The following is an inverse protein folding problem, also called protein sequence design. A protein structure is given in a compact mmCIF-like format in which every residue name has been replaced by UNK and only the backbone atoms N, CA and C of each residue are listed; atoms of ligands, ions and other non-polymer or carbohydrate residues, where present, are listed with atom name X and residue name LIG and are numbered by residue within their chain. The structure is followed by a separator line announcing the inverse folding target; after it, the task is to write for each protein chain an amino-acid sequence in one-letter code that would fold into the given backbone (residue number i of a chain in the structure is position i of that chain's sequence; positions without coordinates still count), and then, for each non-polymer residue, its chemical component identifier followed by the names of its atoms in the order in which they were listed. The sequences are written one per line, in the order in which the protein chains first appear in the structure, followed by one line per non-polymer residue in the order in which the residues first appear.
data_IF_589071992912
#
_entry.id   IF_589071992912
#
_cell.length_a   1.000
_cell.length_b   1.000
_cell.length_c   1.000
_cell.angle_alpha   90.00
_cell.angle_beta   90.00
_cell.angle_gamma   90.00
#
_symmetry.space_group_name_H-M   'P 1'
#
loop_
_entity.id
_entity.type
_entity.pdbx_description
1 polymer ?
#
# COMPACT_ATOMS: atom_id res chain seq x y z
N UNK A 1 2.70 -8.39 -8.98
CA UNK A 1 1.76 -6.88 -8.60
C UNK A 1 1.41 -6.23 -10.14
N UNK A 2 0.31 -6.44 -10.61
CA UNK A 2 -0.11 -6.17 -11.95
C UNK A 2 -0.09 -4.37 -11.89
N UNK A 3 0.44 -3.75 -13.08
CA UNK A 3 0.45 -2.43 -13.10
C UNK A 3 -1.25 -2.10 -14.03
N UNK A 4 -1.85 -1.40 -13.30
CA UNK A 4 -3.33 -1.11 -13.91
C UNK A 4 -3.15 0.28 -14.70
N UNK A 5 -2.98 0.15 -16.65
CA UNK A 5 -2.90 1.18 -17.10
C UNK A 5 -4.25 0.59 -17.58
N UNK A 6 -5.15 2.43 -18.14
CA UNK A 6 -6.40 1.88 -18.62
C UNK A 6 -6.03 2.12 -20.36
N UNK A 7 -5.77 1.00 -21.04
CA UNK A 7 -6.29 0.45 -22.78
C UNK A 7 -6.46 1.34 -23.76
N UNK A 8 -6.18 1.18 -24.63
CA UNK A 8 -6.39 1.63 -26.04
C UNK A 8 -7.04 0.38 -27.09
N UNK A 9 -7.60 -0.27 -27.59
CA UNK A 9 -8.04 -1.40 -28.60
C UNK A 9 -7.14 -0.99 -29.86
N UNK A 10 -6.91 -1.40 -30.72
CA UNK A 10 -7.51 -1.58 -31.89
C UNK A 10 -7.51 -2.58 -32.52
N UNK A 11 -8.26 -2.79 -33.64
CA UNK A 11 -9.74 -3.63 -34.08
C UNK A 11 -8.98 -4.81 -34.95
N UNK A 12 -9.66 -5.69 -35.14
CA UNK A 12 -9.31 -6.94 -35.90
C UNK A 12 -9.59 -6.48 -37.65
N UNK A 13 -8.92 -7.28 -38.50
CA UNK A 13 -9.50 -7.55 -40.23
C UNK A 13 -8.78 -8.66 -39.93
N UNK A 14 -9.39 -9.96 -40.62
CA UNK A 14 -8.47 -11.43 -40.44
C UNK A 14 -8.27 -11.72 -42.28
N UNK A 15 -7.24 -12.54 -42.20
CA UNK A 15 -7.33 -13.29 -43.70
C UNK A 15 -6.50 -14.81 -43.05
N UNK A 16 -7.49 -15.74 -43.83
CA UNK A 16 -7.10 -17.13 -43.91
C UNK A 16 -6.12 -17.70 -44.98
N UNK A 17 -5.27 -18.67 -44.57
CA UNK A 17 -4.72 -20.27 -45.32
C UNK A 17 -3.35 -19.61 -45.73
N UNK A 18 -2.71 -20.70 -45.69
CA UNK A 18 -2.82 -22.58 -45.84
C UNK A 18 -1.83 -22.86 -46.31
N UNK A 19 -1.23 -23.98 -45.81
CA UNK A 19 -0.01 -25.00 -46.55
C UNK A 19 1.40 -25.00 -46.53
N UNK A 20 1.67 -26.50 -45.83
CA UNK A 20 2.36 -26.97 -46.35
C UNK A 20 4.13 -26.96 -46.93
N UNK A 21 4.79 -27.83 -45.99
CA UNK A 21 6.15 -28.93 -46.74
C UNK A 21 7.26 -28.54 -46.50
N UNK A 22 8.20 -29.45 -45.45
CA UNK A 22 9.63 -30.22 -45.92
C UNK A 22 10.86 -29.05 -45.55
N UNK A 23 11.39 -30.37 -45.27
CA UNK A 23 12.66 -30.50 -44.60
C UNK A 23 13.77 -30.18 -45.37
N UNK A 24 14.94 -28.98 -44.66
CA UNK A 24 16.17 -29.89 -45.15
C UNK A 24 16.84 -29.12 -43.80
N UNK A 25 17.94 -30.19 -43.14
CA UNK A 25 18.83 -29.72 -42.79
C UNK A 25 20.59 -29.42 -43.47
N UNK A 26 21.10 -28.17 -42.39
CA UNK A 26 22.56 -27.88 -42.81
C UNK A 26 22.94 -28.01 -41.44
N UNK A 27 23.92 -28.81 -41.35
CA UNK A 27 24.88 -28.42 -40.06
C UNK A 27 26.04 -27.26 -40.80
N UNK A 28 26.89 -26.62 -39.19
CA UNK A 28 28.10 -26.18 -39.55
C UNK A 28 28.27 -24.63 -39.41
N UNK A 29 28.17 -24.33 -38.16
CA UNK A 29 29.48 -23.62 -37.90
C UNK A 29 29.49 -23.24 -36.26
N UNK A 30 30.54 -23.95 -35.70
CA UNK A 30 30.85 -23.51 -34.34
C UNK A 30 31.50 -22.06 -34.21
N UNK A 31 30.58 -20.90 -33.55
CA UNK A 31 30.98 -20.10 -32.65
C UNK A 31 30.66 -20.09 -31.52
N UNK A 32 31.46 -20.53 -30.72
CA UNK A 32 31.48 -20.42 -29.05
C UNK A 32 31.81 -18.53 -29.06
N UNK A 33 30.51 -18.28 -28.60
CA UNK A 33 30.61 -17.03 -28.00
C UNK A 33 30.14 -17.68 -26.49
N UNK A 34 30.89 -17.09 -25.42
CA UNK A 34 31.00 -17.78 -24.33
C UNK A 34 29.79 -16.50 -23.58
N UNK A 35 28.73 -17.32 -23.34
CA UNK A 35 27.96 -16.30 -22.40
C UNK A 35 27.78 -17.04 -21.26
N UNK A 36 29.13 -16.02 -20.97
CA UNK A 36 29.30 -15.73 -19.17
C UNK A 36 27.77 -15.77 -18.54
N UNK A 37 27.49 -16.57 -17.37
CA UNK A 37 26.70 -16.87 -16.54
C UNK A 37 26.24 -15.16 -15.94
N UNK A 38 25.10 -14.90 -16.12
CA UNK A 38 24.44 -13.51 -16.31
C UNK A 38 23.39 -13.43 -15.44
N UNK A 39 22.80 -14.52 -14.94
CA UNK A 39 21.78 -15.25 -14.06
C UNK A 39 21.80 -14.99 -13.06
N UNK A 40 22.92 -13.96 -12.32
CA UNK A 40 23.04 -13.70 -10.43
C UNK A 40 22.68 -12.53 -10.48
N UNK A 41 22.82 -11.26 -10.73
CA UNK A 41 22.39 -9.91 -10.88
C UNK A 41 21.43 -9.44 -10.32
N UNK A 42 21.45 -9.41 -8.74
CA UNK A 42 20.25 -8.49 -7.99
C UNK A 42 20.60 -7.12 -8.34
N UNK A 43 20.71 -6.74 -9.25
CA UNK A 43 20.66 -5.28 -9.84
C UNK A 43 19.79 -4.56 -11.52
N UNK A 44 18.69 -3.94 -10.83
CA UNK A 44 17.76 -3.35 -12.28
C UNK A 44 18.38 -2.31 -12.57
N UNK A 45 18.65 -2.36 -14.22
CA UNK A 45 19.04 -1.42 -14.52
C UNK A 45 17.91 -0.19 -15.38
N UNK A 46 18.12 0.90 -14.68
CA UNK A 46 16.79 1.87 -15.31
C UNK A 46 17.48 3.33 -15.89
N UNK A 47 16.22 3.78 -16.74
CA UNK A 47 16.60 5.05 -17.00
C UNK A 47 17.18 5.57 -18.35
N UNK A 48 17.40 6.42 -18.91
CA UNK A 48 17.81 6.76 -19.93
C UNK A 48 18.51 6.31 -20.30
N UNK A 49 18.95 5.07 -21.35
CA UNK A 49 19.86 4.48 -21.76
C UNK A 49 20.15 3.51 -20.69
N UNK A 50 19.61 3.16 -19.75
CA UNK A 50 20.01 2.20 -18.47
C UNK A 50 20.95 2.17 -17.75
N UNK A 51 21.16 3.83 -17.46
CA UNK A 51 22.52 3.92 -16.65
C UNK A 51 22.11 4.12 -15.05
N UNK A 52 21.41 3.98 -14.59
CA UNK A 52 20.95 3.65 -13.20
C UNK A 52 20.70 2.24 -12.38
N UNK A 53 21.33 2.06 -11.73
CA UNK A 53 21.26 0.59 -11.27
C UNK A 53 20.42 0.60 -9.90
N UNK A 54 20.07 0.02 -9.73
CA UNK A 54 18.55 -0.45 -9.23
C UNK A 54 18.64 -1.51 -7.85
N UNK A 55 18.68 -1.92 -6.43
CA UNK A 55 18.65 -2.93 -5.83
C UNK A 55 17.32 -4.09 -6.25
N UNK A 56 17.59 -4.87 -6.19
CA UNK A 56 16.33 -6.02 -6.63
C UNK A 56 16.17 -6.73 -5.33
N UNK A 57 15.47 -6.68 -4.45
CA UNK A 57 15.29 -7.16 -2.64
C UNK A 57 15.14 -8.76 -3.18
N UNK A 58 15.18 -9.54 -2.76
CA UNK A 58 14.84 -11.20 -2.68
C UNK A 58 14.23 -11.84 -0.99
N UNK A 59 12.87 -12.26 -1.14
CA UNK A 59 12.68 -12.97 0.20
C UNK A 59 13.47 -14.20 0.38
N UNK A 60 13.94 -14.74 -0.32
CA UNK A 60 14.94 -16.21 -0.11
C UNK A 60 15.87 -15.88 1.17
N UNK A 61 16.74 -15.09 1.48
CA UNK A 61 17.64 -14.97 2.61
C UNK A 61 16.66 -15.30 4.33
N UNK A 62 15.00 -14.41 3.67
CA UNK A 62 14.17 -14.64 4.82
C UNK A 62 13.69 -15.75 5.01
N UNK A 63 13.32 -16.78 3.85
CA UNK A 63 12.69 -17.68 4.29
C UNK A 63 13.68 -19.37 4.01
N UNK A 64 15.15 -18.90 4.42
CA UNK A 64 15.48 -20.09 4.78
C UNK A 64 15.74 -20.78 3.17
N UNK A 65 16.17 -20.46 2.20
CA UNK A 65 15.69 -21.02 0.75
C UNK A 65 16.89 -21.23 0.19
N UNK A 66 18.03 -20.38 0.18
CA UNK A 66 19.06 -20.51 -0.02
C UNK A 66 20.22 -19.84 0.96
N UNK A 67 21.54 -19.83 1.22
CA UNK A 67 22.29 -18.77 1.26
C UNK A 67 22.45 -17.92 0.71
N UNK A 68 22.14 -16.47 1.26
CA UNK A 68 22.52 -15.72 0.58
C UNK A 68 23.67 -15.18 -0.84
N UNK A 69 23.40 -15.16 -1.89
CA UNK A 69 24.76 -14.81 -2.75
C UNK A 69 25.62 -14.05 -2.14
N UNK A 70 26.91 -14.48 -2.34
CA UNK A 70 28.47 -13.83 -1.92
C UNK A 70 27.94 -12.50 -1.93
N UNK A 71 28.05 -11.67 -0.57
CA UNK A 71 27.57 -10.27 -1.00
C UNK A 71 27.60 -9.69 -2.52
N UNK A 72 26.48 -9.37 -3.29
CA UNK A 72 27.00 -9.38 -4.65
C UNK A 72 27.11 -7.96 -4.89
N UNK A 73 27.13 -6.81 -4.22
CA UNK A 73 27.52 -5.73 -3.88
C UNK A 73 28.79 -5.34 -2.93
N UNK A 74 29.33 -6.13 -2.11
CA UNK A 74 30.35 -6.72 -1.77
C UNK A 74 31.85 -5.86 -2.36
N UNK A 75 32.99 -5.13 -2.02
CA UNK A 75 34.14 -4.52 -2.49
C UNK A 75 34.30 -3.16 -3.20
N UNK A 76 32.79 -2.78 -3.80
CA UNK A 76 32.68 -1.45 -4.12
C UNK A 76 31.51 -0.23 -4.04
N UNK A 77 30.70 -0.86 -2.55
CA UNK A 77 29.33 0.27 -2.06
C UNK A 77 28.94 -0.09 -1.05
N UNK A 78 29.78 0.85 -0.15
CA UNK A 78 28.89 1.05 1.23
C UNK A 78 27.58 1.07 1.32
N UNK A 79 26.55 0.25 1.38
CA UNK A 79 25.34 0.16 1.59
C UNK A 79 25.02 0.72 2.98
N UNK A 80 24.38 1.63 3.50
CA UNK A 80 23.68 2.02 4.68
C UNK A 80 22.08 1.99 5.02
N UNK A 81 21.94 1.45 5.87
CA UNK A 81 20.32 1.84 6.29
C UNK A 81 20.06 2.41 7.72
N UNK A 82 19.12 3.00 7.88
CA UNK A 82 18.66 3.69 9.42
C UNK A 82 17.49 2.54 9.93
N UNK A 83 17.21 1.91 10.88
CA UNK A 83 16.11 1.68 11.64
C UNK A 83 15.38 1.98 13.48
N UNK A 84 14.31 2.97 13.10
CA UNK A 84 13.49 3.81 13.80
C UNK A 84 12.04 2.57 14.59
N UNK A 85 12.67 2.09 15.69
CA UNK A 85 11.15 1.02 15.98
C UNK A 85 11.76 -0.46 15.78
N UNK A 86 11.09 -1.37 16.26
CA UNK A 86 11.28 -2.65 16.41
C UNK A 86 10.52 -3.18 14.90
N UNK A 87 11.76 -3.72 13.82
CA UNK A 87 11.33 -4.18 12.42
C UNK A 87 11.88 -5.32 11.82
N UNK A 88 12.32 -6.49 12.94
CA UNK A 88 12.97 -7.23 12.56
C UNK A 88 13.37 -7.96 11.03
N UNK A 89 11.72 -8.07 10.77
CA UNK A 89 11.84 -8.67 8.87
C UNK A 89 12.83 -7.38 8.12
N UNK A 90 12.34 -6.33 8.20
CA UNK A 90 13.37 -5.23 7.53
C UNK A 90 14.37 -5.37 7.46
N UNK A 91 15.25 -5.55 9.13
CA UNK A 91 16.46 -5.40 9.28
C UNK A 91 17.07 -6.52 8.43
N UNK A 92 16.78 -7.82 8.46
CA UNK A 92 17.12 -8.93 8.26
C UNK A 92 17.25 -8.81 6.92
N UNK A 93 16.24 -8.28 6.10
CA UNK A 93 16.24 -8.32 4.88
C UNK A 93 17.30 -7.61 4.01
N UNK A 94 17.76 -6.05 5.04
CA UNK A 94 18.48 -5.37 4.38
C UNK A 94 20.19 -5.51 5.22
N UNK A 95 20.29 -6.66 5.86
CA UNK A 95 21.57 -7.19 6.45
C UNK A 95 22.04 -8.35 5.20
N UNK A 96 21.00 -9.23 5.11
CA UNK A 96 21.33 -10.25 3.82
C UNK A 96 21.68 -9.55 2.52
N UNK A 97 21.27 -8.13 2.01
CA UNK A 97 21.50 -7.53 0.82
C UNK A 97 22.70 -6.62 0.73
N UNK A 98 23.35 -6.77 2.33
CA UNK A 98 24.31 -6.51 2.60
C UNK A 98 24.66 -4.98 3.11
N UNK A 99 23.57 -4.17 3.55
CA UNK A 99 23.76 -2.73 4.25
C UNK A 99 23.66 -3.16 5.72
N UNK A 100 24.54 -2.18 6.18
CA UNK A 100 24.93 -1.57 7.19
C UNK A 100 24.06 -0.86 8.15
N UNK A 101 23.36 -1.10 8.99
CA UNK A 101 22.84 -0.02 10.30
C UNK A 101 23.68 1.13 10.52
N UNK A 102 23.05 2.13 10.66
CA UNK A 102 24.18 3.51 10.86
C UNK A 102 23.31 3.98 11.78
N UNK A 103 23.40 4.65 12.88
CA UNK A 103 22.42 5.69 13.43
C UNK A 103 22.26 6.76 13.17
N UNK A 104 20.70 7.07 14.19
CA UNK A 104 19.47 7.81 13.50
C UNK A 104 20.45 8.91 13.06
N UNK A 105 21.27 9.64 13.64
CA UNK A 105 21.98 10.78 13.53
C UNK A 105 22.90 10.82 12.29
N UNK A 106 23.22 9.81 11.93
CA UNK A 106 24.07 10.06 10.42
C UNK A 106 22.85 10.14 9.37
N UNK A 107 23.40 11.57 8.78
CA UNK A 107 23.04 11.59 7.32
C UNK A 107 23.27 10.90 6.29
N UNK A 108 24.47 10.03 6.41
CA UNK A 108 24.59 8.93 5.21
C UNK A 108 23.86 7.66 5.70
N UNK A 109 23.02 7.35 4.46
CA UNK A 109 22.20 6.48 4.16
C UNK A 109 21.48 6.57 3.23
N UNK A 110 20.92 4.97 2.64
CA UNK A 110 20.37 4.63 1.44
C UNK A 110 18.80 4.21 1.94
N UNK A 111 18.56 3.94 3.27
CA UNK A 111 17.22 3.53 3.41
C UNK A 111 17.08 3.63 4.68
N UNK A 112 15.94 4.58 5.41
CA UNK A 112 15.51 4.67 6.65
C UNK A 112 13.92 4.59 6.46
N UNK A 113 13.74 3.19 7.22
CA UNK A 113 12.72 2.76 7.88
C UNK A 113 12.00 3.16 9.49
N UNK A 114 10.90 3.96 9.48
CA UNK A 114 10.60 4.69 10.80
C UNK A 114 9.51 3.65 11.00
N UNK A 115 8.87 3.38 12.23
CA UNK A 115 7.80 2.72 12.50
C UNK A 115 6.53 4.03 13.22
N UNK A 116 7.50 5.01 13.10
CA UNK A 116 6.62 6.70 13.33
C UNK A 116 6.62 7.41 12.34
N UNK A 117 5.97 8.42 12.03
CA UNK A 117 5.98 9.46 11.75
C UNK A 117 7.28 10.52 11.80
N UNK A 118 7.65 10.69 10.28
CA UNK A 118 9.21 11.30 9.97
C UNK A 118 9.02 12.94 10.14
N UNK A 119 10.19 13.47 10.80
CA UNK A 119 10.27 15.33 10.63
C UNK A 119 9.71 15.87 9.10
N UNK A 120 9.32 16.86 9.02
CA UNK A 120 9.23 17.06 7.60
C UNK A 120 10.52 18.19 7.28
N UNK A 121 11.36 18.25 7.99
CA UNK A 121 12.92 19.29 7.89
C UNK A 121 13.30 18.00 7.61
N UNK A 122 13.78 16.61 8.04
CA UNK A 122 14.14 15.19 7.71
C UNK A 122 14.00 15.16 6.49
N UNK A 123 12.81 14.96 5.97
CA UNK A 123 11.69 14.60 4.81
C UNK A 123 12.92 15.77 3.61
N UNK A 124 12.66 16.72 3.76
CA UNK A 124 13.67 18.27 3.10
C UNK A 124 15.30 17.76 3.00
N UNK A 125 15.66 17.24 3.70
CA UNK A 125 16.88 16.94 4.07
C UNK A 125 17.46 15.72 2.85
N UNK A 126 16.46 15.33 2.68
CA UNK A 126 16.71 13.82 1.98
C UNK A 126 17.82 14.32 0.56
N UNK A 127 18.62 13.53 0.29
CA UNK A 127 19.34 13.54 -0.77
C UNK A 127 19.10 12.43 -1.68
N UNK A 128 19.23 12.72 -3.29
CA UNK A 128 18.10 12.08 -4.39
C UNK A 128 18.90 10.06 -4.42
N UNK A 129 19.57 9.59 -3.96
CA UNK A 129 19.54 8.22 -3.61
C UNK A 129 18.85 7.82 -2.29
N UNK A 130 17.93 8.36 -1.68
CA UNK A 130 17.75 8.27 -0.44
C UNK A 130 16.77 8.20 -0.35
N UNK A 131 15.70 6.82 0.22
CA UNK A 131 14.64 6.08 0.50
C UNK A 131 13.81 6.32 1.88
N UNK A 132 12.74 6.76 2.06
CA UNK A 132 12.08 6.61 3.85
C UNK A 132 10.01 6.63 3.28
N UNK A 133 10.01 5.45 4.44
CA UNK A 133 8.98 4.77 4.09
C UNK A 133 7.74 5.55 4.70
N UNK A 134 7.48 7.04 4.53
CA UNK A 134 6.57 7.39 4.81
C UNK A 134 6.66 8.99 4.34
N UNK A 135 5.29 9.56 3.57
CA UNK A 135 5.08 10.62 3.05
C UNK A 135 4.77 11.49 4.00
N UNK A 136 5.11 13.21 3.87
CA UNK A 136 4.65 14.09 4.44
C UNK A 136 2.44 14.44 5.02
N UNK A 137 2.62 14.47 5.99
CA UNK A 137 1.04 14.15 6.28
C UNK A 137 0.19 13.47 5.69
N UNK A 138 0.60 11.94 5.54
CA UNK A 138 0.71 10.98 5.56
C UNK A 138 -0.69 10.52 6.69
N UNK A 139 -0.57 11.40 8.14
CA UNK A 139 -2.02 10.80 9.25
C UNK A 139 -2.99 11.11 8.64
N UNK A 140 -3.68 12.43 7.31
CA UNK A 140 -4.52 12.61 7.00
C UNK A 140 -5.76 11.62 5.98
N UNK A 141 -4.89 11.02 6.00
CA UNK A 141 -5.60 8.97 5.35
C UNK A 141 -5.84 8.18 6.82
N UNK A 142 -4.65 8.59 7.57
CA UNK A 142 -4.67 6.93 8.73
C UNK A 142 -5.18 7.37 9.98
N UNK A 143 -5.28 8.58 10.33
CA UNK A 143 -5.86 8.76 11.24
C UNK A 143 -7.50 8.71 10.97
N UNK A 144 -8.54 8.31 11.94
CA UNK A 144 -9.52 7.69 11.87
C UNK A 144 -10.86 9.84 11.72
N UNK A 145 -10.25 10.17 12.23
CA UNK A 145 -10.89 11.43 12.28
C UNK A 145 -10.73 12.25 11.24
N UNK A 146 -9.55 11.87 10.13
CA UNK A 146 -9.05 12.96 9.12
C UNK A 146 -9.83 11.80 8.09
N UNK A 147 -9.78 10.96 8.05
CA UNK A 147 -10.13 10.33 7.21
C UNK A 147 -11.58 10.28 6.56
N UNK A 148 -12.27 10.18 7.64
CA UNK A 148 -13.73 10.44 8.10
C UNK A 148 -14.44 12.04 7.65
N UNK A 149 -13.57 13.01 7.83
CA UNK A 149 -13.85 14.23 7.61
C UNK A 149 -12.96 14.40 6.23
N UNK A 150 -12.00 13.88 5.60
CA UNK A 150 -11.69 13.70 4.16
C UNK A 150 -12.82 13.18 3.36
N UNK A 151 -13.31 11.98 3.42
CA UNK A 151 -14.25 11.18 2.99
C UNK A 151 -15.49 12.00 2.90
N UNK A 152 -15.99 12.73 3.67
CA UNK A 152 -17.40 13.12 3.97
C UNK A 152 -17.01 14.97 3.10
N UNK A 153 -15.98 15.57 3.20
CA UNK A 153 -15.51 16.61 1.54
C UNK A 153 -15.65 15.92 0.17
N UNK A 154 -15.35 14.57 0.28
CA UNK A 154 -15.46 14.19 -1.04
C UNK A 154 -17.41 14.15 -1.36
N UNK A 155 -17.45 13.41 -0.79
CA UNK A 155 -19.23 13.14 -0.59
C UNK A 155 -19.71 14.52 -0.68
N UNK A 156 -19.72 15.42 -0.16
CA UNK A 156 -20.11 17.24 -0.55
C UNK A 156 -19.43 17.79 -1.71
N UNK A 157 -18.80 17.45 -2.33
CA UNK A 157 -17.51 17.68 -3.62
C UNK A 157 -18.18 16.97 -4.78
N UNK A 158 -18.46 15.81 -4.69
CA UNK A 158 -18.67 14.98 -5.98
C UNK A 158 -19.72 13.89 -5.59
N UNK A 159 -20.69 14.25 -4.57
CA UNK A 159 -21.83 13.32 -4.25
C UNK A 159 -21.68 11.93 -3.41
N UNK A 160 -22.58 12.22 -2.46
CA UNK A 160 -22.60 10.78 -1.45
C UNK A 160 -22.25 9.58 -1.91
N UNK A 161 -23.31 8.85 -3.82
CA UNK A 161 -23.51 7.88 -4.21
C UNK A 161 -21.66 7.55 -5.03
N UNK A 162 -21.20 8.31 -5.06
CA UNK A 162 -19.67 8.36 -5.59
C UNK A 162 -18.67 8.06 -4.52
N UNK A 163 -18.60 8.91 -3.21
CA UNK A 163 -17.94 8.26 -1.91
C UNK A 163 -19.09 7.71 -0.67
N UNK A 164 -19.49 6.66 -1.32
CA UNK A 164 -20.21 6.35 -0.12
C UNK A 164 -19.01 4.73 0.36
N UNK A 165 -18.26 4.72 0.96
CA UNK A 165 -17.16 4.07 1.22
C UNK A 165 -16.76 3.38 2.32
N UNK A 166 -17.19 4.49 3.23
CA UNK A 166 -17.36 4.20 4.85
C UNK A 166 -18.61 4.51 5.45
N UNK A 167 -18.94 3.42 6.43
CA UNK A 167 -20.50 3.82 7.38
C UNK A 167 -21.06 5.07 7.43
N UNK A 168 -21.95 5.40 7.89
CA UNK A 168 -22.39 6.76 8.14
C UNK A 168 -21.20 6.82 9.72
N UNK A 169 -20.59 7.90 9.68
CA UNK A 169 -19.52 8.24 10.52
C UNK A 169 -19.92 9.78 11.37
N UNK A 170 -19.82 10.06 12.93
CA UNK A 170 -19.27 11.43 13.20
C UNK A 170 -18.04 11.30 14.24
N UNK A 171 -17.40 12.51 14.14
CA UNK A 171 -16.37 12.87 15.13
C UNK A 171 -16.99 13.75 15.87
N UNK A 172 -16.41 12.87 17.46
CA UNK A 172 -17.34 13.65 18.73
C UNK A 172 -15.92 14.38 19.37
N UNK A 173 -16.22 15.58 20.15
CA UNK A 173 -17.20 16.07 20.34
C UNK A 173 -18.44 17.27 19.31
N UNK A 174 -17.39 17.93 18.57
CA UNK A 174 -17.83 18.46 17.44
C UNK A 174 -19.42 18.01 16.67
N UNK A 175 -18.89 16.68 16.48
CA UNK A 175 -20.15 16.38 16.04
C UNK A 175 -21.45 15.63 16.55
N UNK A 176 -21.52 15.90 17.88
CA UNK A 176 -22.54 15.49 19.12
C UNK A 176 -23.71 15.74 18.51
N UNK A 177 -23.99 16.77 17.98
CA UNK A 177 -25.45 17.00 18.13
C UNK A 177 -25.70 16.68 16.65
N UNK A 178 -25.20 16.66 15.42
CA UNK A 178 -25.80 16.32 14.27
C UNK A 178 -25.98 14.70 14.37
N UNK A 179 -25.06 14.21 14.94
CA UNK A 179 -25.04 12.21 15.80
C UNK A 179 -26.74 12.05 16.48
N UNK A 180 -26.82 13.08 17.29
CA UNK A 180 -28.37 13.07 17.82
C UNK A 180 -29.51 12.99 17.08
N UNK A 181 -29.15 14.06 16.51
CA UNK A 181 -30.38 14.44 15.02
C UNK A 181 -30.53 12.93 14.37
N UNK A 182 -29.08 12.75 13.78
CA UNK A 182 -29.58 11.41 12.71
C UNK A 182 -29.86 10.05 13.45
N UNK A 183 -29.15 10.00 14.61
CA UNK A 183 -29.95 8.84 15.91
C UNK A 183 -31.47 9.11 15.78
N UNK A 184 -32.09 9.85 15.99
CA UNK A 184 -33.49 10.16 16.42
C UNK A 184 -34.14 9.87 14.55
N UNK A 185 -33.63 9.80 14.16
CA UNK A 185 -34.35 9.77 12.59
C UNK A 185 -34.13 8.11 12.27
N UNK A 186 -33.01 7.53 12.26
CA UNK A 186 -32.66 6.32 11.91
C UNK A 186 -31.83 5.49 13.49
N UNK A 187 -32.30 4.86 14.25
CA UNK A 187 -32.37 4.06 15.04
C UNK A 187 -31.71 3.00 14.60
N UNK A 188 -30.45 2.41 15.34
CA UNK A 188 -29.68 0.84 15.68
C UNK A 188 -28.51 1.21 16.13
N UNK A 189 -27.55 0.06 15.96
CA UNK A 189 -26.19 -0.07 16.61
C UNK A 189 -25.27 0.57 16.00
N UNK A 190 -23.85 1.34 16.47
CA UNK A 190 -23.21 2.22 16.76
C UNK A 190 -21.65 1.65 17.35
N UNK A 191 -20.70 1.69 16.26
CA UNK A 191 -19.70 1.75 17.05
C UNK A 191 -18.56 2.93 17.30
N UNK A 192 -18.24 2.73 18.49
CA UNK A 192 -17.54 4.27 18.93
C UNK A 192 -16.22 3.61 18.97
N UNK A 193 -15.07 4.52 18.30
CA UNK A 193 -13.72 4.12 18.62
C UNK A 193 -13.05 5.36 18.41
N UNK A 194 -11.83 5.18 20.02
CA UNK A 194 -11.41 6.46 20.08
C UNK A 194 -10.32 6.67 18.97
N UNK A 195 -9.73 7.93 18.77
CA UNK A 195 -9.09 8.37 17.60
C UNK A 195 -7.45 8.08 17.34
N UNK A 196 -6.97 7.89 18.63
CA UNK A 196 -5.53 7.44 19.05
C UNK A 196 -5.66 6.49 19.52
N UNK A 197 -6.44 5.71 19.35
CA UNK A 197 -6.30 4.32 20.01
C UNK A 197 -6.09 3.29 18.37
N UNK A 198 -5.86 2.14 18.76
CA UNK A 198 -5.41 1.11 17.59
C UNK A 198 -5.52 -0.35 18.43
N UNK A 199 -5.70 -1.19 18.07
CA UNK A 199 -5.45 -2.20 18.17
C UNK A 199 -7.18 -3.36 18.76
N UNK A 200 -8.16 -2.23 18.57
CA UNK A 200 -9.01 -2.93 19.22
C UNK A 200 -9.61 -2.30 20.87
N UNK A 201 -8.86 -1.40 21.07
CA UNK A 201 -8.50 -0.66 22.55
C UNK A 201 -9.38 0.58 22.22
N UNK A 202 -10.30 0.24 23.44
CA UNK A 202 -11.40 1.00 23.81
C UNK A 202 -12.41 1.15 23.15
N UNK A 203 -12.86 0.48 22.25
CA UNK A 203 -13.64 0.14 21.53
C UNK A 203 -14.81 -0.09 22.14
N UNK A 204 -15.98 0.27 21.87
CA UNK A 204 -17.37 0.10 22.41
C UNK A 204 -18.46 -0.16 21.40
N UNK A 205 -19.49 -0.83 21.59
CA UNK A 205 -21.16 -0.86 21.08
C UNK A 205 -21.83 -0.47 21.67
N UNK A 206 -22.46 0.83 21.33
CA UNK A 206 -23.71 1.33 21.40
C UNK A 206 -24.94 1.16 20.61
N UNK A 207 -25.91 1.25 21.68
CA UNK A 207 -27.18 1.52 21.52
C UNK A 207 -27.57 2.52 21.20
N UNK A 208 -27.61 3.33 22.22
CA UNK A 208 -28.04 4.65 22.58
C UNK A 208 -26.66 6.01 22.66
N UNK A 209 -26.81 6.84 21.67
CA UNK A 209 -25.94 8.22 21.99
C UNK A 209 -25.56 8.56 23.18
N UNK A 210 -26.46 8.39 24.45
CA UNK A 210 -25.88 8.84 25.93
C UNK A 210 -24.56 7.88 26.61
N UNK A 211 -24.46 6.73 25.54
CA UNK A 211 -23.44 6.13 26.14
C UNK A 211 -22.02 6.10 25.63
N UNK A 212 -22.18 7.52 24.31
CA UNK A 212 -20.76 7.99 23.82
C UNK A 212 -20.17 8.94 24.79
N UNK A 213 -19.66 8.24 25.58
CA UNK A 213 -18.48 9.43 26.39
C UNK A 213 -17.65 10.66 25.37
N UNK A 214 -17.92 11.62 26.00
CA UNK A 214 -16.83 12.81 24.79
C UNK A 214 -16.21 13.28 25.61
N UNK A 215 -15.57 12.73 26.23
CA UNK A 215 -14.40 13.43 26.70
C UNK A 215 -12.98 13.44 26.68
N UNK A 216 -12.91 12.18 25.56
CA UNK A 216 -12.00 12.02 24.43
C UNK A 216 -12.39 12.60 23.12
N UNK A 217 -11.38 12.93 22.36
CA UNK A 217 -12.15 12.65 20.76
C UNK A 217 -12.02 11.32 19.93
N UNK A 218 -13.59 10.92 19.52
CA UNK A 218 -13.76 9.66 19.56
C UNK A 218 -15.02 9.89 18.05
N UNK A 219 -14.45 8.60 17.08
CA UNK A 219 -15.40 8.16 15.95
C UNK A 219 -16.54 7.60 16.35
N UNK A 220 -17.61 7.81 16.03
CA UNK A 220 -18.87 7.04 15.82
C UNK A 220 -19.42 6.88 14.13
N UNK A 221 -19.32 5.24 14.03
CA UNK A 221 -19.56 4.89 13.05
C UNK A 221 -20.68 3.98 12.96
N UNK A 222 -21.83 4.02 12.43
CA UNK A 222 -22.77 3.12 12.06
C UNK A 222 -22.12 1.58 11.84
N UNK A 223 -22.64 0.80 12.70
CA UNK A 223 -22.56 -0.67 13.16
C UNK A 223 -23.10 -1.41 11.86
N UNK A 224 -21.94 -2.02 11.09
CA UNK A 224 -22.17 -2.96 9.87
C UNK A 224 -23.24 -4.13 10.66
N UNK A 225 -24.55 -4.66 10.59
CA UNK A 225 -25.06 -5.39 11.51
C UNK A 225 -25.23 -6.58 10.53
N UNK A 226 -24.88 -6.72 9.12
CA UNK A 226 -25.15 -7.59 8.44
C UNK A 226 -23.69 -8.07 7.69
N UNK A 227 -22.64 -7.77 8.26
CA UNK A 227 -21.01 -8.66 7.38
C UNK A 227 -21.66 -9.95 6.77
N UNK A 228 -20.51 -10.15 5.96
CA UNK A 228 -20.69 -11.50 5.14
C UNK A 228 -19.43 -12.29 6.17
N UNK A 229 -20.26 -13.64 6.16
CA UNK A 229 -20.57 -14.41 6.89
C UNK A 229 -19.72 -15.97 6.11
N UNK A 230 -18.27 -16.26 6.98
CA UNK A 230 -17.64 -17.53 6.46
C UNK A 230 -17.73 -18.73 7.92
N UNK A 231 -18.57 -19.55 7.38
CA UNK A 231 -18.60 -21.01 8.59
C UNK A 231 -18.92 -20.28 9.71
N UNK A 232 -20.00 -19.34 9.44
CA UNK A 232 -20.45 -18.68 11.15
C UNK A 232 -19.93 -17.65 11.74
N UNK A 233 -18.51 -17.34 11.56
CA UNK A 233 -17.56 -16.16 11.82
C UNK A 233 -17.64 -15.11 10.98
N UNK A 234 -17.67 -13.51 11.76
CA UNK A 234 -17.35 -12.51 11.41
C UNK A 234 -15.89 -12.32 10.90
N UNK A 235 -15.65 -12.01 9.66
CA UNK A 235 -13.92 -11.39 8.90
C UNK A 235 -13.89 -10.26 9.16
N UNK A 236 -12.72 -9.69 9.03
CA UNK A 236 -12.12 -8.57 8.08
C UNK A 236 -11.23 -8.73 7.29
N UNK A 237 -11.27 -7.67 5.80
CA UNK A 237 -9.91 -7.78 5.23
C UNK A 237 -8.93 -7.48 5.70
N UNK A 238 -7.61 -7.36 5.50
CA UNK A 238 -6.12 -7.16 5.37
C UNK A 238 -5.90 -6.62 4.25
N UNK A 239 -5.48 -5.85 3.76
CA UNK A 239 -5.19 -5.57 2.33
C UNK A 239 -3.88 -4.45 2.41
N UNK A 240 -2.75 -4.81 1.65
CA UNK A 240 -1.91 -4.17 1.46
C UNK A 240 -1.27 -3.08 0.19
N UNK A 241 -1.07 -2.04 0.55
CA UNK A 241 -1.44 -1.14 -0.50
C UNK A 241 -0.05 -0.35 -0.34
N UNK A 242 0.88 -0.36 -1.48
CA UNK A 242 1.98 0.46 -1.77
C UNK A 242 1.71 1.94 -2.44
N UNK A 243 1.90 3.22 -1.90
CA UNK A 243 2.09 4.17 -2.41
C UNK A 243 3.46 4.29 -2.79
N UNK A 244 3.90 4.96 -4.29
CA UNK A 244 5.41 5.48 -4.69
C UNK A 244 5.77 6.81 -4.89
N UNK A 245 4.44 7.49 -5.03
CA UNK A 245 4.42 8.63 -5.54
C UNK A 245 2.60 9.41 -5.18
N UNK A 246 2.97 10.59 -5.02
CA UNK A 246 1.29 11.61 -4.78
C UNK A 246 0.94 12.14 -6.28
N UNK A 247 2.27 12.90 -6.89
CA UNK A 247 2.83 12.97 -7.59
C UNK A 247 3.46 12.97 -8.90
N UNK A 248 2.74 12.36 -9.86
CA UNK A 248 1.43 11.76 -10.12
C UNK A 248 1.07 10.49 -8.74
N UNK A 249 0.09 10.16 -8.72
CA UNK A 249 -0.37 9.37 -8.08
C UNK A 249 -0.50 7.92 -8.20
N UNK A 250 0.50 7.08 -7.53
CA UNK A 250 0.66 5.50 -7.83
C UNK A 250 0.78 4.41 -6.62
N UNK A 251 -0.64 4.40 -7.07
CA UNK A 251 -1.09 2.85 -6.38
C UNK A 251 -0.88 2.09 -6.76
N UNK A 252 -0.31 0.87 -5.82
CA UNK A 252 -0.10 -0.56 -6.27
C UNK A 252 -0.39 -1.78 -5.08
N UNK A 253 -1.65 -1.92 -5.32
CA UNK A 253 -2.39 -3.41 -4.43
C UNK A 253 -1.63 -5.00 -4.51
N UNK A 254 -0.74 -5.15 -3.09
CA UNK A 254 -0.37 -6.18 -3.36
C UNK A 254 -1.74 -7.63 -3.62
N UNK A 255 -1.28 -8.33 -4.76
CA UNK A 255 -2.15 -9.31 -4.59
C UNK A 255 -2.90 -10.51 -3.60
N UNK A 256 -2.27 -10.40 -2.49
CA UNK A 256 -1.82 -11.48 -1.56
C UNK A 256 -2.72 -10.26 0.06
N UNK A 257 -3.22 -10.94 0.72
CA UNK A 257 -3.78 -10.03 2.05
C UNK A 257 -4.09 -11.47 3.24
N UNK A 258 -4.53 -10.78 4.04
CA UNK A 258 -4.98 -11.92 5.16
C UNK A 258 -6.81 -11.27 5.56
N UNK A 259 -7.28 -12.85 5.14
CA UNK A 259 -8.42 -12.42 6.20
C UNK A 259 -8.74 -13.22 7.55
N UNK A 260 -9.44 -12.01 8.51
CA UNK A 260 -9.11 -11.81 9.97
C UNK A 260 -10.37 -12.51 10.42
N UNK A 261 -10.35 -13.49 11.45
CA UNK A 261 -12.27 -14.32 11.75
C UNK A 261 -11.78 -13.80 13.10
N UNK A 262 -13.30 -13.20 13.86
CA UNK A 262 -13.78 -13.38 14.75
C UNK A 262 -13.55 -14.83 15.64
N UNK A 263 -13.06 -15.18 16.53
CA UNK A 263 -13.36 -16.44 17.33
C UNK A 263 -14.66 -16.88 17.99
N UNK A 264 -15.60 -15.94 18.28
CA UNK A 264 -16.95 -16.27 18.23
C UNK A 264 -17.99 -16.53 16.94
N UNK A 265 -19.04 -17.38 17.26
CA UNK A 265 -20.23 -17.32 16.20
C UNK A 265 -20.84 -16.11 16.20
N UNK A 266 -20.81 -15.16 15.21
CA UNK A 266 -21.89 -14.20 14.60
C UNK A 266 -23.63 -14.27 14.89
N UNK A 267 -23.93 -13.79 15.75
CA UNK A 267 -25.20 -13.74 15.81
C UNK A 267 -26.46 -12.43 16.25
N UNK A 268 -25.74 -11.20 15.02
CA UNK A 268 -26.15 -10.38 15.08
C UNK A 268 -25.79 -9.51 16.23
N UNK A 269 -26.34 -8.19 16.08
CA UNK A 269 -26.21 -6.67 17.79
C UNK A 269 -27.13 -7.28 18.80
N UNK A 270 -27.13 -8.45 18.88
CA UNK A 270 -27.41 -9.05 20.57
C UNK A 270 -26.87 -9.28 21.56
N UNK A 271 -25.55 -9.45 21.16
CA UNK A 271 -24.81 -9.60 22.37
C UNK A 271 -23.18 -8.47 22.28
N UNK A 272 -23.19 -7.02 22.82
CA UNK A 272 -23.02 -6.03 22.49
C UNK A 272 -21.80 -6.07 22.87
N UNK A 273 -21.49 -6.80 24.06
CA UNK A 273 -20.71 -7.00 25.47
C UNK A 273 -19.65 -7.40 24.87
N UNK A 274 -20.01 -8.62 24.12
CA UNK A 274 -19.16 -9.92 23.46
C UNK A 274 -18.03 -9.53 22.27
N UNK A 275 -16.75 -8.60 22.81
CA UNK A 275 -15.87 -8.31 21.69
C UNK A 275 -15.48 -9.16 21.39
N UNK A 276 -15.21 -10.28 21.25
CA UNK A 276 -14.60 -11.34 20.56
C UNK A 276 -15.41 -12.06 18.96
N UNK A 277 -16.86 -11.60 19.65
CA UNK A 277 -17.84 -11.97 17.95
C UNK A 277 -17.66 -10.25 17.45
N UNK A 278 -17.79 -9.32 18.12
CA UNK A 278 -17.74 -8.25 17.14
C UNK A 278 -16.88 -7.74 16.60
N UNK A 279 -15.22 -7.71 16.89
CA UNK A 279 -13.89 -7.04 16.65
C UNK A 279 -13.25 -8.27 16.08
N UNK A 280 -13.03 -8.29 15.25
CA UNK A 280 -11.63 -9.21 14.14
C UNK A 280 -10.54 -8.91 14.30
N UNK A 281 -10.07 -8.03 15.50
CA UNK A 281 -8.51 -7.52 15.37
C UNK A 281 -8.08 -8.87 16.13
N UNK A 282 -6.51 -9.64 15.45
CA UNK A 282 -5.75 -10.29 15.97
C UNK A 282 -5.15 -10.07 17.69
N UNK A 283 -5.12 -8.82 18.12
CA UNK A 283 -4.92 -8.50 19.47
C UNK A 283 -6.04 -8.80 20.29
N UNK A 284 -7.30 -8.70 20.09
CA UNK A 284 -8.30 -9.20 20.87
C UNK A 284 -8.51 -10.81 20.61
N UNK A 285 -7.94 -11.38 19.78
CA UNK A 285 -9.00 -12.77 19.15
C UNK A 285 -7.64 -13.75 19.40
N UNK A 286 -6.46 -13.13 19.48
CA UNK A 286 -5.60 -13.78 20.45
C UNK A 286 -5.14 -14.36 21.59
N UNK A 287 -6.26 -14.13 22.31
CA UNK A 287 -6.11 -13.81 24.14
C UNK A 287 -7.38 -15.06 24.18
N UNK A 288 -7.78 -15.49 23.06
CA UNK A 288 -9.55 -16.23 23.56
C UNK A 288 -9.13 -17.43 23.31
N UNK A 289 -9.69 -18.71 23.91
CA UNK A 289 -8.80 -20.19 24.11
C UNK A 289 -9.56 -20.48 22.88
N UNK A 290 -10.46 -19.94 21.81
CA UNK A 290 -11.09 -20.40 21.00
C UNK A 290 -9.99 -20.17 19.70
N UNK A 291 -8.82 -19.43 19.68
CA UNK A 291 -8.21 -19.27 18.64
C UNK A 291 -7.20 -20.01 18.28
N UNK A 292 -7.28 -20.07 16.88
CA UNK A 292 -6.96 -21.38 16.28
C UNK A 292 -5.91 -20.80 15.62
N UNK A 293 -4.29 -21.57 15.70
CA UNK A 293 -3.17 -20.93 15.19
C UNK A 293 -3.09 -21.53 13.74
N UNK A 294 -2.80 -21.13 12.83
CA UNK A 294 -2.23 -22.37 11.69
C UNK A 294 -0.92 -22.25 11.91
N UNK A 295 -0.09 -23.80 12.32
CA UNK A 295 1.42 -24.07 12.13
C UNK A 295 1.38 -24.38 11.32
N UNK A 296 0.48 -25.66 10.64
CA UNK A 296 1.06 -26.04 9.15
C UNK A 296 1.35 -25.46 8.03
N UNK A 297 2.43 -25.53 7.37
CA UNK A 297 3.06 -24.82 6.15
C UNK A 297 2.33 -25.12 4.82
N UNK A 298 1.58 -24.83 4.50
CA UNK A 298 0.83 -25.08 3.29
C UNK A 298 -0.61 -25.13 3.05
N UNK A 299 -1.71 -25.11 4.43
CA UNK A 299 -2.96 -24.67 4.96
C UNK A 299 -3.14 -23.22 4.75
N UNK A 300 -3.67 -22.55 3.96
CA UNK A 300 -4.24 -21.17 3.80
C UNK A 300 -4.75 -20.67 4.21
N UNK A 301 -5.90 -21.80 4.52
CA UNK A 301 -7.69 -22.06 4.76
C UNK A 301 -8.24 -22.50 6.19
N UNK A 302 -6.84 -22.60 7.18
CA UNK A 302 -7.07 -23.31 8.39
C UNK A 302 -7.07 -22.14 9.23
N UNK A 303 -7.86 -22.00 10.46
CA UNK A 303 -7.31 -21.48 12.13
C UNK A 303 -8.29 -20.01 11.57
N UNK A 304 -7.69 -18.90 12.25
CA UNK A 304 -8.53 -17.72 12.75
C UNK A 304 -8.06 -16.95 11.69
N UNK A 305 -6.95 -16.98 10.59
CA UNK A 305 -6.84 -16.27 9.59
C UNK A 305 -6.12 -16.95 8.72
N UNK A 306 -7.17 -16.45 7.28
CA UNK A 306 -6.70 -17.20 5.78
C UNK A 306 -5.90 -16.08 4.92
N UNK A 307 -5.64 -16.80 3.86
CA UNK A 307 -4.94 -16.08 2.90
C UNK A 307 -5.91 -15.29 1.88
N UNK A 308 -6.02 -14.40 1.28
CA UNK A 308 -6.63 -13.51 0.62
C UNK A 308 -7.29 -14.87 -0.74
N UNK A 309 -6.12 -15.53 -1.11
CA UNK A 309 -6.63 -16.84 -2.11
C UNK A 309 -7.17 -17.81 -2.00
N UNK A 310 -7.02 -18.15 -0.52
CA UNK A 310 -7.88 -19.19 0.31
C UNK A 310 -9.45 -18.98 -0.17
N UNK A 311 -9.48 -17.22 0.96
CA UNK A 311 -10.78 -16.63 0.77
C UNK A 311 -11.51 -16.82 -0.53
N UNK A 312 -11.18 -15.95 -0.91
CA UNK A 312 -11.76 -15.98 -2.71
C UNK A 312 -11.67 -17.16 -3.51
N UNK A 313 -11.16 -18.62 -3.34
CA UNK A 313 -11.67 -19.60 -3.83
C UNK A 313 -12.42 -20.10 -3.04
N UNK A 314 -12.96 -20.08 -1.76
CA UNK A 314 -13.91 -20.29 -0.83
C UNK A 314 -15.13 -19.58 -1.06
N UNK A 315 -15.15 -18.29 -1.27
CA UNK A 315 -16.35 -17.34 -1.92
C UNK A 315 -16.92 -17.83 -3.28
N UNK A 316 -15.92 -18.22 -4.22
CA UNK A 316 -16.05 -19.07 -5.30
C UNK A 316 -16.89 -20.06 -5.44
N UNK A 317 -16.16 -20.97 -4.85
CA UNK A 317 -16.93 -22.41 -4.54
C UNK A 317 -18.30 -22.16 -3.66
N UNK A 318 -18.51 -20.96 -3.16
CA UNK A 318 -20.17 -21.05 -2.84
C UNK A 318 -21.35 -19.88 -4.06
N UNK A 319 -20.38 -19.96 -5.19
CA UNK A 319 -20.93 -19.58 -6.53
C UNK A 319 -20.96 -17.82 -6.26
N UNK A 320 -20.38 -16.78 -5.31
CA UNK A 320 -20.11 -15.86 -4.96
C UNK A 320 -19.61 -14.88 -6.34
N UNK A 321 -19.87 -14.02 -6.78
CA UNK A 321 -19.10 -13.15 -7.58
C UNK A 321 -17.14 -12.51 -6.89
N UNK A 322 -16.98 -13.10 -7.45
CA UNK A 322 -15.64 -12.68 -6.46
C UNK A 322 -14.74 -11.35 -7.21
N UNK A 323 -14.98 -11.76 -8.49
CA UNK A 323 -13.90 -10.51 -9.69
C UNK A 323 -14.84 -9.08 -9.14
N UNK A 324 -16.22 -9.30 -9.18
CA UNK A 324 -16.89 -7.92 -9.00
C UNK A 324 -16.66 -7.54 -7.93
N UNK A 325 -16.47 -8.21 -6.51
CA UNK A 325 -16.46 -8.01 -5.03
C UNK A 325 -15.29 -7.06 -4.94
N UNK A 326 -13.64 -7.97 -5.70
CA UNK A 326 -12.80 -7.28 -5.58
C UNK A 326 -12.63 -5.95 -6.61
N UNK A 327 -13.02 -5.48 -7.79
CA UNK A 327 -13.48 -4.18 -8.04
C UNK A 327 -14.03 -3.50 -7.41
N UNK A 328 -14.45 -3.40 -7.05
CA UNK A 328 -15.43 -2.75 -5.75
C UNK A 328 -14.39 -2.38 -4.84
N UNK A 329 -13.62 -3.44 -4.36
CA UNK A 329 -12.91 -3.26 -3.28
C UNK A 329 -11.39 -2.21 -3.56
N UNK A 330 -10.86 -2.51 -4.94
CA UNK A 330 -10.17 -1.54 -5.43
C UNK A 330 -10.49 -0.21 -5.63
N UNK A 331 -12.04 -0.11 -5.79
CA UNK A 331 -12.63 1.22 -6.01
C UNK A 331 -12.67 1.78 -4.58
N UNK A 332 -12.91 1.44 -3.92
CA UNK A 332 -12.59 2.06 -2.30
C UNK A 332 -11.31 2.34 -1.77
N UNK A 333 -10.47 1.67 -2.06
CA UNK A 333 -9.19 2.11 -1.87
C UNK A 333 -8.54 3.45 -2.65
N UNK A 334 -8.55 3.01 -3.92
CA UNK A 334 -8.54 4.69 -4.61
C UNK A 334 -9.39 5.66 -3.97
N UNK A 335 -10.48 5.73 -4.08
CA UNK A 335 -11.38 6.46 -3.65
C UNK A 335 -10.97 7.14 -2.34
N UNK A 336 -10.50 6.28 -1.53
CA UNK A 336 -9.85 7.02 0.35
C UNK A 336 -8.64 7.44 0.16
N UNK A 337 -7.45 6.89 -1.06
CA UNK A 337 -6.77 7.27 -0.84
C UNK A 337 -6.96 8.66 -1.82
N UNK A 338 -7.78 9.19 -2.97
CA UNK A 338 -8.34 10.28 -4.03
C UNK A 338 -8.69 11.29 -2.89
N UNK A 339 -9.59 10.95 -2.01
CA UNK A 339 -9.97 11.82 -0.46
C UNK A 339 -8.74 12.50 0.53
N UNK A 340 -7.66 12.28 0.40
CA UNK A 340 -6.81 12.54 0.87
C UNK A 340 -5.44 13.29 0.48
N UNK A 341 -5.24 12.75 -1.08
CA UNK A 341 -4.50 13.45 -1.87
C UNK A 341 -3.90 14.44 -1.99
N UNK A 342 -5.12 15.57 -2.05
CA UNK A 342 -4.40 16.98 -2.37
C UNK A 342 -3.72 17.34 -1.12
N UNK A 343 -4.03 16.92 0.10
CA UNK A 343 -3.32 17.39 1.26
C UNK A 343 -2.26 17.10 1.60
N UNK A 344 -1.27 15.96 0.76
CA UNK A 344 -0.52 15.37 0.92
C UNK A 344 0.22 15.60 -0.27
N UNK A 345 -0.36 15.73 -1.52
CA UNK A 345 0.29 16.18 -2.59
C UNK A 345 0.97 17.58 -2.22
N UNK A 346 0.52 18.20 -1.93
CA UNK A 346 0.37 19.76 -1.60
C UNK A 346 1.63 19.73 -0.28
N UNK A 347 1.85 18.73 0.43
CA UNK A 347 2.56 18.96 1.37
C UNK A 347 4.53 18.44 0.68
N UNK A 348 3.80 17.21 0.01
CA UNK A 348 4.81 16.51 -0.99
C UNK A 348 5.91 17.98 -2.04
N UNK A 349 5.06 18.84 -2.61
CA UNK A 349 5.37 19.97 -3.30
C UNK A 349 6.59 20.87 -1.83
N UNK A 350 6.09 21.05 -0.73
CA UNK A 350 6.66 22.05 -0.10
C UNK A 350 8.07 21.56 0.43
N UNK A 351 8.17 20.01 1.31
CA UNK A 351 9.04 19.24 2.10
C UNK A 351 9.18 18.18 1.19
N UNK A 352 9.20 17.61 -0.15
CA UNK A 352 9.78 16.50 -0.29
C UNK A 352 10.74 17.05 -1.71
N UNK A 353 12.09 17.38 -1.35
CA UNK A 353 13.05 17.76 -2.24
C UNK A 353 13.07 16.80 -3.71
N UNK A 354 12.95 15.42 -3.65
CA UNK A 354 12.96 14.67 -4.33
C UNK A 354 11.77 13.49 -4.51
N UNK A 355 11.24 13.53 -6.16
CA UNK A 355 9.94 12.99 -5.72
C UNK A 355 9.98 11.27 -5.49
N UNK A 356 10.92 10.51 -5.71
CA UNK A 356 11.18 9.31 -5.32
C UNK A 356 11.80 8.59 -4.17
N UNK A 357 12.05 9.98 -2.94
CA UNK A 357 12.67 9.99 -2.02
C UNK A 357 11.78 8.79 -0.91
N UNK A 358 10.03 9.20 -1.05
CA UNK A 358 9.25 8.95 0.33
C UNK A 358 8.33 8.56 -0.62
N UNK A 359 7.90 7.01 -0.17
CA UNK A 359 6.83 5.91 -0.11
C UNK A 359 6.01 5.73 0.97
N UNK A 360 4.99 4.69 0.89
CA UNK A 360 4.58 4.14 2.24
C UNK A 360 3.82 2.79 1.74
N UNK A 361 3.64 1.96 2.47
CA UNK A 361 2.55 0.93 2.88
C UNK A 361 2.01 1.35 3.97
N UNK A 362 0.52 0.64 3.16
CA UNK A 362 -0.59 0.82 3.78
C UNK A 362 -1.21 -0.57 4.35
N UNK A 363 -2.16 -0.63 5.19
CA UNK A 363 -3.00 -1.53 5.38
C UNK A 363 -3.96 -1.01 5.73
N UNK A 364 -4.96 -1.13 4.68
CA UNK A 364 -6.53 -0.88 4.71
C UNK A 364 -7.25 -2.17 5.37
N UNK A 365 -7.69 -1.71 5.93
CA UNK A 365 -9.08 -2.99 6.92
C UNK A 365 -10.41 -2.74 6.22
N UNK A 366 -10.79 -3.85 5.35
CA UNK A 366 -12.25 -3.33 4.77
C UNK A 366 -12.72 -4.83 5.04
N UNK A 367 -14.45 -4.56 5.32
CA UNK A 367 -15.64 -4.82 5.73
C UNK A 367 -16.59 -5.03 4.73
N UNK A 368 -16.20 -6.79 4.39
CA UNK A 368 -17.68 -7.04 3.35
C UNK A 368 -18.80 -7.42 3.61
N UNK A 369 -19.91 -6.87 3.30
CA UNK A 369 -21.71 -6.72 3.83
C UNK A 369 -21.95 -8.24 3.04
N UNK A 370 -23.25 -8.79 4.08
CA UNK A 370 -24.02 -9.91 2.96
C UNK A 370 -23.69 -9.64 1.40
N UNK A 371 -24.65 -8.03 0.89
CA UNK A 371 -24.08 -7.83 -0.31
C UNK A 371 -23.17 -7.93 -1.10
N UNK A 372 -22.20 -8.22 -0.88
CA UNK A 372 -20.81 -8.31 -1.18
C UNK A 372 -20.15 -6.56 -1.40
N UNK A 373 -20.58 -5.92 -0.64
CA UNK A 373 -20.32 -4.59 -0.75
C UNK A 373 -19.49 -4.16 0.24
N UNK A 374 -18.23 -3.44 -0.18
CA UNK A 374 -16.89 -3.79 0.99
C UNK A 374 -17.29 -1.84 1.52
N UNK A 375 -16.85 -1.71 2.67
CA UNK A 375 -16.82 -1.08 3.49
C UNK A 375 -14.96 -0.80 3.92
N UNK A 376 -14.87 0.83 4.13
CA UNK A 376 -13.46 1.02 4.99
C UNK A 376 -14.09 1.06 6.21
N UNK A 377 -13.01 0.23 7.10
CA UNK A 377 -13.00 0.60 8.50
C UNK A 377 -11.82 1.59 8.92
N UNK A 378 -10.36 1.53 8.33
CA UNK A 378 -9.17 2.04 8.84
C UNK A 378 -8.14 1.89 7.69
N UNK A 379 -7.37 2.79 7.91
CA UNK A 379 -6.29 2.82 6.72
C UNK A 379 -5.31 2.80 7.62
N UNK A 380 -4.14 2.08 8.03
CA UNK A 380 -3.28 1.33 9.36
C UNK A 380 -1.92 1.94 8.27
N UNK A 381 -1.48 3.34 8.97
CA UNK A 381 0.06 3.97 8.98
C UNK A 381 0.99 2.40 9.32
N UNK A 382 1.86 2.03 8.49
CA UNK A 382 3.39 0.87 9.43
C UNK A 382 2.01 -0.26 9.73
N UNK A 383 2.06 -1.13 8.55
CA UNK A 383 0.82 -2.19 9.20
C UNK A 383 1.76 -3.20 9.98
N UNK A 384 1.73 -4.17 10.46
CA UNK A 384 2.46 -5.06 11.96
C UNK A 384 3.45 -5.71 11.03
N UNK A 385 4.46 -5.91 10.98
CA UNK A 385 5.14 -6.75 10.00
C UNK A 385 5.94 -8.43 10.84
N UNK A 386 5.24 -8.31 12.13
CA UNK A 386 5.61 -9.22 12.73
C UNK A 386 5.24 -10.73 12.05
N UNK A 387 5.87 -12.14 12.28
CA UNK A 387 5.57 -13.20 11.72
C UNK A 387 5.74 -14.01 12.59
N UNK A 388 4.30 -14.22 13.24
CA UNK A 388 3.52 -15.25 14.37
C UNK A 388 3.54 -17.04 13.65
N UNK A 389 3.54 -17.09 12.26
CA UNK A 389 2.95 -18.52 12.20
C UNK A 389 3.83 -17.99 10.33
N UNK A 390 3.98 -19.17 9.83
CA UNK A 390 4.87 -19.71 8.84
C UNK A 390 4.25 -18.71 7.34
N UNK A 391 3.24 -19.03 7.66
CA UNK A 391 1.92 -18.11 6.37
C UNK A 391 2.33 -16.27 6.94
N UNK A 392 2.63 -15.91 7.76
CA UNK A 392 2.85 -14.83 7.93
C UNK A 392 4.20 -14.08 7.74
N UNK A 393 5.16 -15.15 7.78
CA UNK A 393 6.61 -14.82 7.43
C UNK A 393 6.64 -15.23 5.84
N UNK A 394 6.00 -16.04 5.32
CA UNK A 394 6.04 -15.97 3.62
C UNK A 394 5.34 -14.84 3.28
N UNK A 395 4.12 -14.58 3.47
CA UNK A 395 3.47 -13.73 2.95
C UNK A 395 3.99 -11.91 3.12
N UNK A 396 5.01 -11.86 4.42
CA UNK A 396 5.40 -10.38 5.01
C UNK A 396 6.72 -10.39 4.34
N UNK A 397 7.68 -11.32 4.22
CA UNK A 397 9.23 -11.49 3.65
C UNK A 397 9.02 -10.95 2.04
N UNK A 398 7.62 -11.80 1.46
CA UNK A 398 7.34 -11.31 -0.24
C UNK A 398 7.29 -10.28 -0.49
N UNK A 399 6.19 -9.60 0.57
CA UNK A 399 5.84 -7.86 0.16
C UNK A 399 6.74 -7.15 0.46
N UNK A 400 7.72 -7.16 1.41
CA UNK A 400 8.71 -6.28 1.90
C UNK A 400 10.18 -6.31 0.73
N UNK A 401 10.22 -7.88 0.33
CA UNK A 401 11.26 -7.81 -0.82
C UNK A 401 10.50 -7.06 -2.40
N UNK A 402 9.18 -7.16 -2.53
CA UNK A 402 8.63 -6.64 -3.68
C UNK A 402 8.75 -5.09 -3.41
N UNK A 403 7.82 -4.83 -2.47
CA UNK A 403 7.93 -3.18 -2.10
C UNK A 403 9.35 -2.31 -2.27
N UNK A 404 10.43 -3.18 -1.63
CA UNK A 404 11.95 -2.31 -1.54
C UNK A 404 12.42 -2.46 -3.48
N UNK A 405 12.01 -3.47 -3.69
CA UNK A 405 12.61 -4.02 -4.98
C UNK A 405 11.66 -2.45 -6.20
N UNK A 406 10.17 -2.58 -5.96
CA UNK A 406 9.35 -1.31 -6.64
C UNK A 406 9.54 0.03 -6.27
N UNK A 407 10.02 0.70 -5.46
CA UNK A 407 10.45 1.55 -4.53
C UNK A 407 11.47 1.86 -5.56
N UNK A 408 12.89 1.44 -5.50
CA UNK A 408 13.80 1.37 -6.28
C UNK A 408 14.63 2.04 -5.89
N UNK A 409 15.71 1.34 -5.09
CA UNK A 409 16.39 1.54 -3.87
C UNK A 409 17.43 2.18 -5.15
N UNK A 410 18.28 2.70 -5.31
CA UNK A 410 19.69 3.11 -5.93
C UNK A 410 20.55 2.49 -5.64
N UNK A 411 21.91 1.59 -6.32
CA UNK A 411 22.73 1.03 -5.51
C UNK A 411 23.94 1.99 -5.87
N UNK A 412 24.32 3.16 -4.70
CA UNK A 412 24.67 4.36 -4.41
C UNK A 412 25.59 4.64 -3.29
N UNK A 413 26.85 4.60 -3.14
CA UNK A 413 27.67 4.48 -1.78
C UNK A 413 27.34 5.83 -1.24
N UNK A 414 26.90 6.13 0.05
CA UNK A 414 26.49 7.24 0.51
C UNK A 414 27.72 7.89 0.66
N UNK A 415 28.84 7.71 1.18
CA UNK A 415 30.24 8.15 1.35
C UNK A 415 30.99 8.82 -0.16
N UNK A 416 30.63 7.87 -1.54
CA UNK A 416 31.28 8.78 -2.56
C UNK A 416 31.09 9.81 -2.58
N UNK A 417 32.07 10.88 -2.63
CA UNK A 417 31.57 12.13 -3.40
C UNK A 417 31.21 12.49 -4.71
N UNK A 418 29.67 12.80 -4.55
CA UNK A 418 29.89 13.54 -6.47
C UNK A 418 30.41 14.45 -6.18
N UNK A 419 31.69 14.13 -7.69
CA UNK A 419 32.09 14.57 -8.35
C UNK A 419 31.37 15.89 -8.80
N UNK A 420 30.90 17.25 -8.24
CA UNK A 420 30.13 18.37 -9.25
C UNK A 420 30.52 17.96 -10.34
N UNK A 421 29.60 17.66 -11.22
CA UNK A 421 29.90 17.84 -13.01
C UNK A 421 29.74 19.42 -13.32
N UNK A 422 30.95 19.75 -13.90
CA UNK A 422 31.02 20.76 -14.23
C UNK A 422 29.81 21.33 -14.87
N UNK A 423 29.27 22.65 -14.70
CA UNK A 423 28.10 23.26 -15.71
C UNK A 423 28.78 22.65 -17.26
N UNK A 424 27.55 22.02 -17.94
CA UNK A 424 27.85 22.30 -19.24
C UNK A 424 27.92 22.91 -19.82
N UNK A 425 28.98 24.03 -20.28
CA UNK A 425 28.73 25.25 -21.02
C UNK A 425 27.64 25.18 -21.94
N UNK A 426 26.74 25.88 -21.24
CA UNK A 426 25.73 26.59 -22.31
C UNK A 426 26.15 27.60 -22.92
N UNK A 427 26.66 27.72 -24.50
CA UNK A 427 27.30 28.04 -25.08
C UNK A 427 26.41 29.39 -25.35
N UNK A 428 26.62 30.57 -25.01
CA UNK A 428 26.18 32.10 -25.17
C UNK A 428 26.04 31.89 -26.94
N UNK A 429 25.15 31.53 -27.30
CA UNK A 429 24.75 32.14 -28.77
C UNK A 429 24.09 33.04 -28.91
N UNK A 430 24.79 34.25 -28.92
CA UNK A 430 24.88 35.37 -29.02
C UNK A 430 23.28 35.62 -30.07
N UNK A 431 22.36 36.79 -30.41
CA UNK A 431 21.08 36.85 -31.13
C UNK A 431 21.42 37.54 -32.29
N UNK A 432 21.71 36.39 -33.28
CA UNK A 432 21.56 37.38 -34.61
C UNK A 432 20.03 37.82 -34.65
N UNK A 433 20.08 39.07 -35.21
CA UNK A 433 18.89 39.43 -35.90
C UNK A 433 18.96 39.07 -37.68
N UNK A 434 18.09 38.41 -37.40
CA UNK A 434 17.00 38.71 -38.33
C UNK A 434 15.74 38.67 -38.67
N UNK A 435 15.35 39.40 -39.31
CA UNK A 435 14.19 40.01 -40.11
C UNK A 435 12.79 39.12 -39.50
N UNK A 436 11.53 40.07 -39.52
CA UNK A 436 10.19 39.90 -39.46
C UNK A 436 9.81 39.58 -40.80
N UNK A 437 8.84 38.50 -41.14
CA UNK A 437 7.87 38.17 -41.74
C UNK A 437 6.76 37.73 -41.47
N UNK A 438 5.66 38.51 -41.30
CA UNK A 438 4.61 38.35 -41.13
C UNK A 438 4.08 37.06 -41.32
N UNK A 439 3.09 35.95 -40.65
CA UNK A 439 2.23 35.29 -41.35
C UNK A 439 0.73 35.11 -40.00
N UNK A 440 -0.05 35.74 -40.10
CA UNK A 440 -1.15 35.07 -39.51
C UNK A 440 -1.63 34.07 -39.44
N UNK A 441 -1.74 32.76 -38.34
CA UNK A 441 -3.22 32.17 -38.26
C UNK A 441 -3.63 32.02 -36.96
N UNK A 442 -4.49 32.40 -36.59
CA UNK A 442 -5.60 31.61 -35.58
C UNK A 442 -5.70 31.11 -34.51
N UNK A 443 -6.16 31.69 -33.22
CA UNK A 443 -6.56 31.10 -31.69
C UNK A 443 -7.21 29.90 -32.21
N UNK A 444 -7.13 29.10 -30.92
CA UNK A 444 -8.20 28.35 -30.32
C UNK A 444 -7.34 28.14 -28.85
N UNK A 445 -8.28 28.79 -28.20
CA UNK A 445 -8.69 28.53 -26.88
C UNK A 445 -9.10 26.58 -26.81
N UNK A 446 -8.72 26.19 -25.72
CA UNK A 446 -9.42 24.72 -25.54
C UNK A 446 -9.47 24.87 -23.61
N UNK A 447 -10.54 25.39 -23.17
CA UNK A 447 -10.61 24.82 -21.87
C UNK A 447 -11.06 23.38 -22.16
N UNK A 448 -10.49 22.08 -20.70
CA UNK A 448 -11.50 21.01 -20.75
C UNK A 448 -10.74 21.16 -19.45
N UNK A 449 -11.63 21.07 -17.73
CA UNK A 449 -12.53 20.68 -17.36
C UNK A 449 -12.82 18.96 -17.88
N UNK A 450 -11.96 18.08 -16.78
CA UNK A 450 -12.58 17.49 -16.37
C UNK A 450 -11.78 17.12 -15.10
#
# INVERSE_FOLDING_TARGET
MMEIEESSCPSESGEEAGGGKDIRGSSVNSETSEKSSDANLSVLWTGSAGKTPLIQFRADALLGLETPPDHPYSGNHRLTFKLSGENRLVHTLLLSHGFSEVSLMNARFNVYWSGSHIQMSEIRALMPHQRINHFPRSYMITRKDRLCQNISRMQHAKGVKHFNIIPTTFVLPDELPQFRVHFRKKRGTWIVKPVSLSRGRGITIINHPNQAKSDEPMVVSQYIERPLIVNGYKFDLRIYVAVTSFNPLKIYIYEEGMARFATEHYSGPVQLDNLCMHLTNYSVNKKSTQYVRCDSPGRDDYGSKWSMSALLRHLQEQGKNVAEMMMKVEDVIIKALIAGESHISSACDVFQTHRRSCFELYGFDILIDKDLRPWLLEINLSPSLGCDTPFDLRLKSNLIANLLTLVGVPLCDPYTRETPKPPTDHQHRRPTQTSWTREKNHRRLCHHVL
#
